data_IF_862252637667
#
_entry.id   IF_862252637667
#
_cell.length_a   1.000
_cell.length_b   1.000
_cell.length_c   1.000
_cell.angle_alpha   90.00
_cell.angle_beta   90.00
_cell.angle_gamma   90.00
#
_symmetry.space_group_name_H-M   'P 1'
#
loop_
_entity.id
_entity.type
_entity.pdbx_description
1 polymer ?
#
# COMPACT_ATOMS: atom_id res chain seq x y z
N UNK A 1 -34.70 0.34 -45.15
CA UNK A 1 -33.18 0.92 -45.34
C UNK A 1 -32.20 0.22 -43.95
N UNK A 2 -30.92 0.50 -45.35
CA UNK A 2 -29.87 0.47 -44.96
C UNK A 2 -29.14 0.96 -43.70
N UNK A 3 -28.39 0.57 -42.68
CA UNK A 3 -26.78 -0.38 -42.67
C UNK A 3 -26.59 -0.26 -41.29
N UNK A 4 -25.76 -1.33 -41.08
CA UNK A 4 -24.67 -2.26 -41.09
C UNK A 4 -23.40 -1.43 -40.35
N UNK A 5 -23.34 -2.09 -39.29
CA UNK A 5 -21.55 -2.40 -38.92
C UNK A 5 -21.49 -2.90 -37.54
N UNK A 6 -21.76 -4.00 -38.00
CA UNK A 6 -20.66 -5.30 -37.17
C UNK A 6 -19.41 -4.85 -37.14
N UNK A 7 -18.31 -4.74 -35.80
CA UNK A 7 -17.20 -5.21 -35.73
C UNK A 7 -16.69 -6.48 -35.42
N UNK A 8 -16.26 -7.11 -36.43
CA UNK A 8 -16.02 -8.37 -37.12
C UNK A 8 -14.49 -8.15 -36.26
N UNK A 9 -13.71 -8.26 -35.46
CA UNK A 9 -12.83 -8.95 -34.67
C UNK A 9 -11.70 -9.95 -35.37
N UNK A 10 -11.36 -9.99 -36.54
CA UNK A 10 -10.53 -10.69 -37.68
C UNK A 10 -9.06 -11.36 -36.14
N UNK A 11 -10.17 -12.71 -35.64
CA UNK A 11 -8.77 -13.63 -35.37
C UNK A 11 -8.25 -14.52 -36.30
N UNK A 12 -7.16 -13.53 -36.85
CA UNK A 12 -6.21 -14.96 -37.92
C UNK A 12 -5.66 -15.86 -37.59
N UNK A 13 -6.39 -17.34 -37.56
CA UNK A 13 -6.07 -18.52 -37.01
C UNK A 13 -4.92 -18.89 -38.54
N UNK A 14 -3.09 -18.54 -38.14
CA UNK A 14 -2.16 -19.40 -38.60
C UNK A 14 -2.40 -20.57 -38.09
N UNK A 15 -2.77 -21.40 -38.89
CA UNK A 15 -2.84 -23.09 -39.12
C UNK A 15 -1.16 -23.05 -39.41
N UNK A 16 -0.79 -23.24 -37.97
CA UNK A 16 0.76 -23.86 -38.03
C UNK A 16 0.51 -25.33 -38.48
N UNK A 17 1.35 -25.89 -38.83
CA UNK A 17 1.31 -28.00 -39.37
C UNK A 17 1.53 -28.19 -38.11
N UNK A 18 1.30 -28.31 -37.12
CA UNK A 18 1.92 -29.57 -35.97
C UNK A 18 2.48 -30.87 -37.15
N UNK A 19 3.86 -30.59 -37.14
CA UNK A 19 4.11 -32.50 -37.32
C UNK A 19 4.51 -32.85 -35.95
N UNK A 20 2.93 -33.79 -36.04
CA UNK A 20 3.22 -34.75 -34.82
C UNK A 20 3.82 -36.05 -35.41
N UNK A 21 5.34 -35.98 -35.00
CA UNK A 21 6.17 -37.23 -35.14
C UNK A 21 5.41 -38.21 -33.83
N UNK A 22 4.52 -38.84 -34.80
CA UNK A 22 4.05 -40.32 -33.99
C UNK A 22 5.26 -41.25 -33.73
N UNK A 23 5.79 -41.17 -32.34
CA UNK A 23 6.26 -42.23 -31.66
C UNK A 23 5.97 -43.59 -31.92
N UNK A 24 5.66 -44.42 -33.21
CA UNK A 24 5.26 -45.82 -33.23
C UNK A 24 6.42 -46.64 -32.56
N UNK A 25 6.20 -47.28 -31.87
CA UNK A 25 7.57 -47.74 -30.61
C UNK A 25 8.55 -48.82 -32.06
N UNK A 26 9.67 -47.77 -32.56
CA UNK A 26 10.55 -48.81 -33.21
C UNK A 26 11.15 -50.07 -32.58
N UNK A 27 10.66 -51.03 -33.03
CA UNK A 27 11.24 -52.80 -32.23
C UNK A 27 12.72 -52.22 -32.79
N UNK A 28 13.52 -53.01 -31.82
CA UNK A 28 15.07 -52.76 -31.99
C UNK A 28 15.48 -53.64 -33.13
N UNK A 29 15.63 -53.09 -34.54
CA UNK A 29 15.69 -53.65 -35.87
C UNK A 29 17.06 -54.16 -35.73
N UNK A 30 16.41 -56.08 -35.65
CA UNK A 30 17.86 -56.47 -36.41
C UNK A 30 18.60 -55.46 -37.27
N UNK A 31 19.51 -55.32 -36.86
CA UNK A 31 21.17 -54.83 -37.75
C UNK A 31 21.55 -55.52 -38.71
N UNK A 32 21.24 -55.79 -40.10
CA UNK A 32 21.25 -56.10 -40.92
C UNK A 32 23.35 -56.60 -40.94
N UNK A 33 23.65 -56.95 -40.88
CA UNK A 33 25.37 -57.18 -40.52
C UNK A 33 25.81 -56.85 -41.84
N UNK A 34 26.28 -55.60 -42.34
CA UNK A 34 26.37 -54.94 -43.15
C UNK A 34 27.79 -55.28 -43.98
N UNK A 35 27.80 -56.73 -44.36
CA UNK A 35 28.79 -57.22 -45.31
C UNK A 35 28.02 -58.35 -46.13
N UNK A 36 28.37 -57.92 -47.06
CA UNK A 36 27.65 -58.73 -48.51
C UNK A 36 26.47 -58.46 -49.26
N UNK A 37 26.39 -57.07 -49.65
CA UNK A 37 25.14 -57.39 -50.69
C UNK A 37 25.84 -58.42 -52.20
N UNK A 38 25.22 -59.51 -52.48
CA UNK A 38 25.47 -60.32 -53.15
C UNK A 38 24.92 -59.58 -54.69
N UNK A 39 25.80 -59.27 -56.00
CA UNK A 39 25.28 -59.41 -57.17
C UNK A 39 24.83 -60.46 -57.33
N UNK A 40 23.93 -59.96 -58.46
CA UNK A 40 23.10 -61.12 -59.37
C UNK A 40 24.34 -62.51 -60.19
N UNK A 41 25.48 -61.50 -59.99
CA UNK A 41 26.36 -62.28 -60.98
C UNK A 41 27.74 -63.26 -59.77
N UNK A 42 27.36 -63.32 -58.67
CA UNK A 42 28.19 -63.58 -57.54
C UNK A 42 29.67 -62.85 -57.39
N UNK A 43 29.87 -61.70 -57.61
CA UNK A 43 30.90 -60.61 -56.90
C UNK A 43 30.41 -60.06 -55.73
N UNK A 44 31.36 -59.64 -55.19
CA UNK A 44 31.06 -59.11 -53.99
C UNK A 44 31.18 -57.56 -54.07
N UNK A 45 30.35 -57.16 -53.63
CA UNK A 45 30.30 -55.53 -53.75
C UNK A 45 30.77 -55.30 -52.96
N UNK A 46 32.05 -54.81 -52.58
CA UNK A 46 32.59 -53.89 -51.61
C UNK A 46 32.62 -51.82 -51.34
N UNK A 47 31.19 -51.59 -50.26
CA UNK A 47 31.21 -50.57 -50.11
C UNK A 47 32.44 -49.68 -50.78
N UNK A 48 32.22 -47.99 -50.84
CA UNK A 48 33.76 -47.43 -50.99
C UNK A 48 33.95 -46.86 -49.69
N UNK A 49 35.24 -46.80 -49.25
CA UNK A 49 35.51 -46.43 -47.58
C UNK A 49 35.09 -45.26 -47.59
N UNK A 50 34.45 -45.11 -46.36
CA UNK A 50 34.31 -43.70 -46.09
C UNK A 50 35.84 -42.34 -45.85
N UNK A 51 35.37 -41.42 -45.72
CA UNK A 51 36.86 -40.26 -45.66
C UNK A 51 37.85 -40.45 -44.60
N UNK A 52 36.76 -40.85 -43.27
CA UNK A 52 37.56 -41.27 -42.34
C UNK A 52 38.42 -42.57 -42.20
N UNK A 53 37.37 -43.49 -42.36
CA UNK A 53 38.16 -44.79 -43.04
C UNK A 53 39.63 -44.51 -43.93
N UNK A 54 39.61 -43.84 -44.83
CA UNK A 54 40.99 -43.17 -45.69
C UNK A 54 42.13 -42.67 -44.82
N UNK A 55 41.56 -41.36 -43.86
CA UNK A 55 42.36 -40.88 -43.20
C UNK A 55 43.12 -41.94 -42.09
N UNK A 56 42.43 -42.52 -41.83
CA UNK A 56 42.94 -43.44 -40.77
C UNK A 56 43.46 -44.99 -41.06
N UNK A 57 43.63 -45.00 -42.30
CA UNK A 57 44.32 -46.27 -42.93
C UNK A 57 45.88 -45.59 -43.61
N UNK A 58 45.83 -44.39 -43.97
CA UNK A 58 46.71 -43.65 -44.03
C UNK A 58 47.95 -43.23 -43.36
N UNK A 59 47.67 -43.37 -41.81
CA UNK A 59 48.22 -42.64 -40.44
C UNK A 59 48.26 -43.93 -39.67
N UNK A 60 49.65 -44.52 -39.35
CA UNK A 60 50.35 -45.30 -38.65
C UNK A 60 49.32 -45.46 -37.13
N UNK A 61 49.00 -43.72 -36.47
CA UNK A 61 48.72 -43.06 -35.29
C UNK A 61 47.36 -43.43 -34.89
N UNK A 62 46.54 -42.56 -36.18
CA UNK A 62 45.20 -43.12 -36.42
C UNK A 62 44.91 -44.59 -36.38
N UNK A 63 45.72 -45.22 -37.11
CA UNK A 63 45.45 -46.99 -37.16
C UNK A 63 45.45 -47.34 -36.09
N UNK A 64 46.48 -47.01 -34.93
CA UNK A 64 46.65 -47.59 -33.33
C UNK A 64 45.74 -47.18 -32.82
N UNK A 65 45.29 -46.23 -32.74
CA UNK A 65 44.27 -45.42 -32.38
C UNK A 65 42.61 -46.14 -32.61
N UNK A 66 42.26 -46.42 -33.18
CA UNK A 66 41.37 -47.19 -34.07
C UNK A 66 41.52 -48.73 -33.56
N UNK A 67 42.43 -49.03 -33.82
CA UNK A 67 42.77 -50.72 -32.90
C UNK A 67 42.61 -51.08 -31.21
N UNK A 68 43.01 -49.83 -30.53
CA UNK A 68 42.81 -49.79 -29.53
C UNK A 68 41.22 -49.54 -28.68
N UNK A 69 40.80 -48.48 -29.42
CA UNK A 69 39.45 -48.32 -29.53
C UNK A 69 38.49 -49.70 -29.43
N UNK A 70 38.89 -50.20 -30.73
CA UNK A 70 38.17 -51.67 -31.00
C UNK A 70 38.65 -53.00 -30.77
N UNK A 71 39.65 -52.86 -29.46
CA UNK A 71 40.29 -54.02 -29.11
C UNK A 71 39.04 -54.10 -27.95
N UNK A 72 38.48 -55.43 -28.34
CA UNK A 72 37.47 -56.15 -27.25
C UNK A 72 37.45 -57.36 -26.48
N UNK A 73 39.31 -57.87 -26.58
CA UNK A 73 40.23 -58.78 -25.93
C UNK A 73 40.83 -58.32 -24.55
N UNK A 74 40.44 -59.51 -23.70
CA UNK A 74 40.70 -59.42 -22.38
C UNK A 74 39.66 -58.70 -21.37
N UNK A 75 39.44 -58.79 -20.01
CA UNK A 75 38.13 -57.91 -19.23
C UNK A 75 39.03 -56.21 -19.00
N UNK A 76 39.32 -55.92 -20.09
CA UNK A 76 40.03 -54.37 -20.21
C UNK A 76 39.35 -53.85 -21.29
N UNK A 77 38.20 -52.89 -21.22
CA UNK A 77 37.89 -52.30 -22.71
C UNK A 77 38.47 -50.97 -22.17
N UNK A 78 39.20 -50.36 -23.32
CA UNK A 78 39.39 -48.94 -23.88
C UNK A 78 38.55 -48.16 -23.36
N UNK A 79 38.37 -47.71 -22.64
CA UNK A 79 37.47 -46.20 -22.34
C UNK A 79 38.34 -45.48 -23.05
N UNK A 80 38.09 -44.47 -23.87
CA UNK A 80 38.67 -43.18 -24.48
C UNK A 80 38.53 -42.50 -23.31
N UNK A 81 39.58 -42.28 -22.78
CA UNK A 81 39.30 -41.53 -21.67
C UNK A 81 38.95 -39.84 -21.38
N UNK A 82 37.57 -40.03 -21.45
CA UNK A 82 36.68 -39.01 -21.32
C UNK A 82 37.56 -37.45 -20.75
N UNK A 83 37.76 -36.19 -21.37
CA UNK A 83 38.60 -35.06 -20.35
C UNK A 83 38.30 -35.68 -18.45
N UNK A 84 38.97 -36.28 -17.94
CA UNK A 84 38.69 -36.03 -16.71
C UNK A 84 37.86 -34.57 -15.94
N UNK A 85 38.54 -33.48 -16.57
CA UNK A 85 37.61 -32.28 -16.53
C UNK A 85 36.29 -31.90 -17.07
N UNK A 86 35.68 -32.48 -17.98
CA UNK A 86 34.87 -32.77 -18.65
C UNK A 86 33.39 -33.55 -17.94
N UNK A 87 32.32 -32.82 -17.36
CA UNK A 87 31.42 -33.74 -16.75
C UNK A 87 30.77 -34.22 -18.39
N UNK A 88 30.50 -35.56 -18.06
CA UNK A 88 29.38 -36.21 -19.72
C UNK A 88 28.37 -35.83 -19.76
N UNK A 89 27.90 -35.75 -20.89
CA UNK A 89 26.42 -34.95 -21.07
C UNK A 89 25.05 -35.97 -19.97
N UNK A 90 25.24 -37.14 -19.20
CA UNK A 90 24.32 -37.50 -18.44
C UNK A 90 24.33 -37.53 -17.70
N UNK A 91 25.70 -36.70 -17.30
CA UNK A 91 26.19 -36.83 -15.49
C UNK A 91 24.93 -35.49 -15.05
N UNK A 92 25.06 -35.49 -13.56
CA UNK A 92 24.05 -34.11 -12.81
C UNK A 92 25.00 -33.17 -13.01
N UNK A 93 26.61 -33.13 -13.17
CA UNK A 93 27.47 -32.20 -13.68
C UNK A 93 27.38 -31.00 -14.52
N UNK A 94 27.02 -32.03 -15.68
CA UNK A 94 26.83 -31.77 -16.79
C UNK A 94 25.90 -30.43 -16.73
N UNK A 95 26.46 -29.26 -17.61
CA UNK A 95 25.97 -27.96 -17.92
C UNK A 95 26.29 -28.19 -19.59
N UNK A 96 25.26 -27.21 -20.31
CA UNK A 96 25.38 -26.78 -21.67
C UNK A 96 26.37 -25.71 -21.87
N UNK A 97 27.02 -25.52 -23.14
CA UNK A 97 27.63 -24.04 -23.00
C UNK A 97 26.80 -23.09 -23.13
N UNK A 98 25.45 -23.06 -23.38
CA UNK A 98 24.74 -21.87 -22.98
C UNK A 98 24.00 -21.70 -21.87
N UNK A 99 24.17 -22.55 -21.02
CA UNK A 99 23.84 -22.95 -19.56
C UNK A 99 24.80 -21.99 -18.78
N UNK A 100 26.14 -22.46 -18.91
CA UNK A 100 27.62 -22.41 -18.69
C UNK A 100 27.77 -21.17 -19.05
N UNK A 101 27.43 -20.18 -20.03
CA UNK A 101 28.08 -19.04 -20.19
C UNK A 101 26.81 -18.43 -20.40
N UNK A 102 26.22 -18.01 -19.58
CA UNK A 102 24.72 -16.92 -19.76
C UNK A 102 24.99 -15.71 -20.08
N UNK A 103 24.95 -15.06 -21.05
CA UNK A 103 25.60 -13.32 -21.53
C UNK A 103 24.51 -12.38 -21.33
N UNK A 104 23.43 -12.79 -21.05
CA UNK A 104 22.20 -11.89 -20.81
C UNK A 104 22.19 -11.87 -19.15
N UNK A 105 23.44 -10.88 -18.55
CA UNK A 105 23.59 -10.75 -17.37
C UNK A 105 22.28 -9.28 -16.66
N UNK A 106 22.22 -8.67 -17.88
CA UNK A 106 21.08 -7.74 -17.87
C UNK A 106 20.12 -8.33 -17.46
N UNK A 107 19.33 -8.64 -18.38
CA UNK A 107 17.96 -9.67 -17.85
C UNK A 107 17.82 -10.37 -16.33
N UNK A 108 18.93 -11.01 -16.04
CA UNK A 108 18.89 -11.45 -14.51
C UNK A 108 19.15 -10.75 -13.06
N UNK A 109 20.08 -9.36 -13.61
CA UNK A 109 19.72 -8.20 -12.95
C UNK A 109 18.14 -7.63 -12.56
N UNK A 110 17.79 -7.35 -14.00
CA UNK A 110 16.51 -7.00 -14.10
C UNK A 110 15.72 -7.69 -13.24
N UNK A 111 15.43 -9.51 -13.52
CA UNK A 111 14.45 -9.77 -12.73
C UNK A 111 15.04 -10.04 -10.98
N UNK A 112 15.73 -9.88 -11.03
CA UNK A 112 15.96 -9.53 -9.92
C UNK A 112 15.79 -8.16 -8.67
N UNK A 113 15.78 -7.36 -9.57
CA UNK A 113 15.13 -6.02 -9.20
C UNK A 113 13.58 -5.93 -8.95
N UNK A 114 13.29 -6.18 -10.35
CA UNK A 114 11.52 -6.45 -10.29
C UNK A 114 10.68 -7.16 -9.12
N UNK A 115 12.05 -8.48 -8.46
CA UNK A 115 11.77 -9.33 -7.40
C UNK A 115 11.58 -8.47 -6.54
N UNK A 116 12.56 -7.39 -6.01
CA UNK A 116 13.22 -7.10 -4.91
C UNK A 116 12.34 -6.03 -4.60
N UNK A 117 11.58 -5.34 -6.29
CA UNK A 117 10.14 -3.90 -5.95
C UNK A 117 9.38 -4.36 -5.82
N UNK A 118 8.48 -6.00 -6.63
CA UNK A 118 7.39 -6.49 -6.10
C UNK A 118 6.86 -6.66 -4.69
N UNK A 119 8.50 -7.27 -4.03
CA UNK A 119 8.42 -7.80 -2.55
C UNK A 119 8.38 -6.59 -1.54
N UNK A 120 8.95 -5.33 -1.96
CA UNK A 120 8.75 -4.20 -1.34
C UNK A 120 7.39 -3.60 -1.25
N UNK A 121 6.69 -3.28 -2.47
CA UNK A 121 5.57 -2.82 -2.75
C UNK A 121 4.39 -3.71 -2.25
N UNK A 122 4.76 -5.09 -2.13
CA UNK A 122 3.77 -5.97 -1.48
C UNK A 122 3.64 -5.91 -0.12
N UNK A 123 5.09 -5.37 0.27
CA UNK A 123 4.92 -5.34 2.09
C UNK A 123 4.27 -3.75 2.46
N UNK A 124 4.78 -2.83 1.33
CA UNK A 124 4.44 -1.57 1.40
C UNK A 124 2.28 -1.48 1.46
N UNK A 125 1.67 -2.17 0.82
CA UNK A 125 0.02 -2.56 0.39
C UNK A 125 -0.40 -3.06 0.91
N UNK A 126 0.33 -4.33 1.93
CA UNK A 126 -0.15 -5.14 3.10
C UNK A 126 -0.19 -3.81 4.66
N UNK A 127 1.10 -3.44 4.65
CA UNK A 127 1.43 -2.44 5.90
C UNK A 127 -0.11 -1.55 5.88
N UNK A 128 -0.57 -1.07 4.51
CA UNK A 128 -1.49 -0.02 4.41
C UNK A 128 -3.02 -0.35 4.64
N UNK A 129 -3.42 -1.81 3.97
CA UNK A 129 -4.44 -2.47 4.31
C UNK A 129 -4.29 -2.49 5.89
N UNK A 130 -3.41 -3.30 6.51
CA UNK A 130 -3.53 -3.23 8.12
C UNK A 130 -4.08 -2.25 8.71
N UNK A 131 -3.43 -1.12 8.50
CA UNK A 131 -3.25 0.50 8.90
C UNK A 131 -5.24 0.84 8.77
N UNK A 132 -5.27 0.77 7.20
CA UNK A 132 -7.08 0.88 7.11
C UNK A 132 -7.90 0.24 8.07
N UNK A 133 -7.76 -0.95 8.08
CA UNK A 133 -8.86 -1.88 9.03
C UNK A 133 -8.39 -1.23 10.34
N UNK A 134 -7.30 -1.14 10.81
CA UNK A 134 -7.33 -1.05 12.12
C UNK A 134 -8.13 0.82 12.39
N UNK A 135 -7.97 1.69 11.47
CA UNK A 135 -8.40 2.68 11.03
C UNK A 135 -10.12 2.79 11.78
N UNK A 136 -10.60 1.79 10.48
CA UNK A 136 -12.30 1.53 10.06
C UNK A 136 -12.71 0.70 11.48
N UNK A 137 -12.00 -0.31 12.01
CA UNK A 137 -12.54 -0.67 13.31
C UNK A 137 -12.37 0.51 14.13
N UNK A 138 -11.44 1.09 14.76
CA UNK A 138 -11.37 2.11 15.60
C UNK A 138 -12.89 3.26 15.44
N UNK A 139 -12.95 3.98 14.12
CA UNK A 139 -14.33 4.54 13.74
C UNK A 139 -15.26 4.15 14.23
N UNK A 140 -15.05 2.45 13.98
CA UNK A 140 -17.20 1.78 14.07
C UNK A 140 -16.60 1.98 15.35
N UNK A 141 -16.32 1.76 16.78
CA UNK A 141 -15.76 1.73 17.96
C UNK A 141 -16.51 2.57 18.37
N UNK A 142 -15.92 4.06 18.01
CA UNK A 142 -16.41 5.35 18.22
C UNK A 142 -17.46 5.63 17.67
N UNK A 143 -18.31 5.10 16.94
CA UNK A 143 -20.11 5.61 16.27
C UNK A 143 -20.58 4.76 17.29
N UNK A 144 -19.93 3.15 17.36
CA UNK A 144 -21.05 2.25 18.52
C UNK A 144 -20.97 3.17 20.02
N UNK A 145 -19.97 3.85 20.78
CA UNK A 145 -19.90 3.66 21.70
C UNK A 145 -21.04 5.52 21.84
N UNK A 146 -20.37 6.22 20.61
CA UNK A 146 -21.60 7.74 20.61
C UNK A 146 -22.49 7.44 20.47
N UNK A 147 -23.46 6.08 19.66
CA UNK A 147 -24.59 5.77 19.84
C UNK A 147 -25.05 5.06 20.98
N UNK A 148 -24.23 4.45 21.47
CA UNK A 148 -24.55 3.92 23.14
C UNK A 148 -24.67 5.52 24.21
N UNK A 149 -23.97 5.67 23.84
CA UNK A 149 -24.21 6.96 24.68
C UNK A 149 -25.05 7.95 24.82
N UNK A 150 -25.31 8.36 23.62
CA UNK A 150 -26.92 8.63 22.77
C UNK A 150 -28.00 8.02 22.97
N UNK A 151 -27.83 6.75 23.32
CA UNK A 151 -29.48 5.85 23.56
C UNK A 151 -28.81 6.14 25.46
N UNK A 152 -28.21 6.09 26.12
CA UNK A 152 -28.02 6.18 27.05
C UNK A 152 -28.79 7.66 27.87
N UNK A 153 -28.13 8.63 27.06
CA UNK A 153 -28.67 9.85 27.07
C UNK A 153 -30.66 9.79 26.93
N UNK A 154 -30.98 9.36 26.17
CA UNK A 154 -32.12 9.65 25.84
C UNK A 154 -33.06 8.59 26.36
N UNK A 155 -32.47 7.52 27.52
CA UNK A 155 -32.93 6.96 28.54
C UNK A 155 -33.23 7.85 30.08
N UNK A 156 -32.07 8.45 29.62
CA UNK A 156 -32.30 9.67 30.90
C UNK A 156 -32.96 10.73 30.85
N UNK A 157 -33.17 10.94 29.79
CA UNK A 157 -33.48 12.42 29.48
C UNK A 157 -35.04 12.24 30.10
N UNK A 158 -34.90 13.67 30.60
CA UNK A 158 -36.07 13.83 32.09
C UNK A 158 -35.84 13.30 32.80
N UNK A 159 -35.28 12.01 33.81
CA UNK A 159 -35.81 11.34 34.50
C UNK A 159 -34.73 12.03 35.53
N UNK A 160 -33.25 12.89 35.56
CA UNK A 160 -32.79 13.33 36.75
C UNK A 160 -32.92 15.09 36.00
N UNK A 161 -33.19 15.93 37.61
CA UNK A 161 -33.01 17.07 37.64
C UNK A 161 -31.66 17.70 37.50
N UNK A 162 -31.05 18.20 35.89
CA UNK A 162 -29.55 18.79 35.99
C UNK A 162 -29.33 19.54 37.13
N UNK A 163 -27.77 19.03 37.28
CA UNK A 163 -27.07 19.88 38.26
C UNK A 163 -26.83 21.79 37.51
N UNK A 164 -27.80 22.15 38.22
CA UNK A 164 -27.43 23.47 37.38
C UNK A 164 -26.61 24.36 39.01
N UNK A 165 -25.30 24.37 38.09
CA UNK A 165 -23.99 25.20 39.23
C UNK A 165 -24.99 26.84 39.86
N UNK A 166 -24.20 26.85 40.34
CA UNK A 166 -24.81 28.05 40.67
C UNK A 166 -24.46 29.56 40.33
N UNK A 167 -23.54 29.52 39.25
CA UNK A 167 -23.52 31.05 38.20
C UNK A 167 -24.74 31.05 37.89
N UNK A 168 -24.85 32.24 37.41
CA UNK A 168 -26.42 33.17 37.18
C UNK A 168 -26.10 33.00 35.58
N UNK A 169 -24.62 33.24 35.05
CA UNK A 169 -23.97 32.78 33.88
C UNK A 169 -23.89 31.44 33.46
N UNK A 170 -24.10 31.02 32.09
CA UNK A 170 -23.39 30.28 31.44
C UNK A 170 -21.92 30.33 31.13
N UNK A 171 -21.20 29.42 31.84
CA UNK A 171 -18.97 29.52 31.59
C UNK A 171 -18.95 29.81 30.20
N UNK A 172 -19.56 28.90 29.13
CA UNK A 172 -19.23 28.55 27.87
C UNK A 172 -19.08 29.67 27.15
N UNK A 173 -21.06 30.15 26.90
CA UNK A 173 -21.31 31.00 26.22
C UNK A 173 -21.58 32.64 26.57
N UNK A 174 -21.31 32.69 27.81
CA UNK A 174 -21.11 33.72 28.67
C UNK A 174 -22.53 34.46 28.53
N UNK A 175 -23.74 33.94 28.47
CA UNK A 175 -24.89 34.49 28.63
C UNK A 175 -25.52 34.49 30.14
N UNK A 176 -25.81 35.66 30.39
CA UNK A 176 -26.59 35.35 31.51
C UNK A 176 -28.11 34.29 31.08
N UNK A 177 -28.16 33.17 31.96
CA UNK A 177 -29.55 32.58 32.43
C UNK A 177 -30.83 33.27 32.03
N UNK A 178 -31.92 33.16 32.01
CA UNK A 178 -33.08 32.64 32.13
C UNK A 178 -33.54 32.93 33.16
N UNK A 179 -34.35 33.92 33.99
CA UNK A 179 -34.96 33.53 35.43
C UNK A 179 -34.61 34.65 36.17
N UNK A 180 -35.66 34.56 37.57
CA UNK A 180 -35.61 36.21 38.17
C UNK A 180 -34.11 35.91 39.23
N UNK A 181 -33.61 34.73 39.31
CA UNK A 181 -32.15 34.76 40.01
C UNK A 181 -31.30 35.21 39.88
N UNK A 182 -30.75 34.95 38.33
CA UNK A 182 -30.39 35.03 37.33
C UNK A 182 -29.95 36.44 36.88
N UNK A 183 -31.32 36.66 36.46
CA UNK A 183 -31.48 38.83 36.44
C UNK A 183 -31.05 39.57 37.89
N UNK A 184 -31.32 39.01 38.99
CA UNK A 184 -30.77 39.77 40.22
C UNK A 184 -29.70 39.62 40.21
N UNK A 185 -29.16 38.34 39.85
CA UNK A 185 -27.30 38.14 39.92
C UNK A 185 -26.86 39.51 38.97
N UNK A 186 -27.21 39.58 37.88
CA UNK A 186 -26.76 40.22 36.93
C UNK A 186 -26.93 41.75 37.25
N UNK A 187 -28.25 41.87 37.80
CA UNK A 187 -28.43 43.72 38.59
C UNK A 187 -27.54 43.98 39.95
N UNK A 188 -27.72 42.54 40.61
CA UNK A 188 -25.98 43.02 41.39
C UNK A 188 -24.97 43.66 40.65
N UNK A 189 -24.19 42.47 39.77
CA UNK A 189 -22.89 42.77 39.18
C UNK A 189 -23.40 44.73 38.26
N UNK A 190 -24.14 44.12 37.42
CA UNK A 190 -24.33 45.97 37.32
C UNK A 190 -24.21 46.92 38.03
N UNK A 191 -25.19 47.17 39.38
CA UNK A 191 -25.07 47.76 40.23
C UNK A 191 -23.81 47.93 40.90
N UNK A 192 -23.00 47.05 40.70
CA UNK A 192 -21.66 46.99 41.79
C UNK A 192 -20.48 47.76 40.77
N UNK A 193 -20.70 47.51 39.31
CA UNK A 193 -19.89 47.96 37.66
C UNK A 193 -20.03 49.65 38.11
N UNK A 194 -21.88 50.12 37.95
CA UNK A 194 -22.15 51.21 38.17
C UNK A 194 -21.87 51.90 39.13
N UNK A 195 -21.39 51.49 41.01
CA UNK A 195 -20.91 52.12 41.93
C UNK A 195 -19.85 52.57 41.28
N UNK A 196 -19.08 51.80 41.04
CA UNK A 196 -17.43 51.68 41.13
C UNK A 196 -17.04 52.89 39.80
N UNK A 197 -17.65 53.31 38.73
CA UNK A 197 -18.03 54.02 37.62
C UNK A 197 -18.61 55.03 38.11
N UNK A 198 -19.37 55.33 39.20
CA UNK A 198 -19.51 56.67 39.81
C UNK A 198 -18.99 57.11 40.40
N UNK A 199 -18.46 56.22 41.74
CA UNK A 199 -17.11 56.80 42.60
C UNK A 199 -15.35 57.06 42.15
N UNK A 200 -15.62 56.66 40.79
CA UNK A 200 -14.13 56.91 39.87
C UNK A 200 -14.61 58.14 39.27
N UNK A 201 -15.32 58.61 38.83
CA UNK A 201 -15.76 59.82 38.59
C UNK A 201 -15.96 60.96 39.54
N UNK A 202 -16.50 60.64 41.29
CA UNK A 202 -16.31 61.72 42.50
C UNK A 202 -15.04 61.57 42.47
N UNK A 203 -14.33 60.61 42.67
CA UNK A 203 -13.22 60.81 43.01
C UNK A 203 -12.49 61.50 42.10
N UNK A 204 -11.95 61.77 40.48
CA UNK A 204 -11.58 62.29 39.86
C UNK A 204 -12.13 64.00 39.69
N UNK A 205 -13.71 64.06 40.00
CA UNK A 205 -13.98 66.05 39.99
C UNK A 205 -13.19 65.70 41.25
N UNK A 206 -13.63 65.62 42.54
CA UNK A 206 -12.89 66.08 44.24
C UNK A 206 -11.44 65.26 44.04
N UNK A 207 -10.96 64.95 43.66
CA UNK A 207 -9.51 64.29 44.67
C UNK A 207 -8.32 64.77 43.38
N UNK A 208 -8.86 65.23 42.36
CA UNK A 208 -7.58 65.15 41.29
C UNK A 208 -7.77 67.01 40.67
N UNK A 209 -9.00 67.48 40.31
CA UNK A 209 -8.98 68.72 40.66
C UNK A 209 -10.73 69.21 40.72
N UNK A 210 -10.43 70.29 42.13
CA UNK A 210 -11.60 70.57 42.24
C UNK A 210 -11.95 71.85 41.71
N UNK A 211 -11.43 72.26 41.05
CA UNK A 211 -12.10 73.33 39.74
C UNK A 211 -12.74 72.69 39.01
N UNK A 212 -12.79 71.55 38.56
CA UNK A 212 -13.46 71.32 37.46
C UNK A 212 -12.88 71.84 36.18
N UNK A 213 -11.55 71.91 35.70
CA UNK A 213 -10.99 72.67 34.88
C UNK A 213 -9.78 72.08 34.64
N UNK A 214 -9.33 71.47 33.26
CA UNK A 214 -7.85 70.69 33.19
C UNK A 214 -6.85 72.08 32.86
N UNK A 215 -5.46 71.78 33.93
CA UNK A 215 -4.73 72.57 34.46
C UNK A 215 -4.09 72.99 33.18
N UNK A 216 -3.76 71.99 31.87
CA UNK A 216 -3.09 72.41 30.74
C UNK A 216 -3.71 73.35 29.82
N UNK A 217 -4.98 72.73 29.90
CA UNK A 217 -5.93 73.42 28.23
C UNK A 217 -7.05 74.42 28.29
N UNK A 218 -6.71 74.18 30.11
CA UNK A 218 -8.32 75.36 30.29
C UNK A 218 -9.90 75.01 30.08
N UNK A 219 -9.81 73.83 29.25
CA UNK A 219 -11.19 73.49 29.13
C UNK A 219 -11.68 72.56 30.39
N UNK A 220 -13.06 72.22 30.40
CA UNK A 220 -13.74 71.90 31.66
C UNK A 220 -13.43 70.00 31.77
N UNK A 221 -13.11 70.23 32.69
CA UNK A 221 -12.74 67.97 32.77
C UNK A 221 -13.94 67.12 32.50
N UNK A 222 -13.76 66.59 31.40
CA UNK A 222 -15.14 65.50 30.96
C UNK A 222 -15.03 64.30 32.26
N UNK A 223 -16.07 63.63 32.45
CA UNK A 223 -15.92 62.77 33.14
C UNK A 223 -15.11 61.05 32.94
N UNK A 224 -14.28 60.81 34.00
CA UNK A 224 -13.16 59.79 33.63
C UNK A 224 -13.31 58.47 32.83
N UNK A 225 -14.89 58.23 33.14
CA UNK A 225 -15.60 57.09 32.36
C UNK A 225 -17.12 57.21 31.85
N UNK A 226 -18.05 56.89 30.99
CA UNK A 226 -19.01 56.99 30.96
C UNK A 226 -20.18 56.02 31.50
N UNK A 227 -20.92 56.88 32.83
CA UNK A 227 -21.58 56.06 34.03
C UNK A 227 -22.70 55.92 32.99
N UNK A 228 -23.08 54.78 32.63
CA UNK A 228 -24.61 54.26 32.31
C UNK A 228 -25.61 54.63 33.32
N UNK A 229 -26.89 54.73 33.00
CA UNK A 229 -27.89 55.17 33.37
C UNK A 229 -27.96 53.98 34.91
N UNK A 230 -28.66 54.27 36.23
CA UNK A 230 -28.17 53.47 37.44
C UNK A 230 -29.24 52.37 36.78
N UNK A 231 -28.79 51.20 37.11
CA UNK A 231 -29.52 49.56 37.21
C UNK A 231 -30.24 49.33 37.80
N UNK A 232 -32.01 49.07 37.34
CA UNK A 232 -32.77 48.81 37.79
C UNK A 232 -33.18 47.69 38.51
N UNK A 233 -33.64 47.34 39.55
CA UNK A 233 -33.87 46.16 40.07
C UNK A 233 -35.44 45.37 38.75
N UNK A 234 -35.27 44.03 38.60
CA UNK A 234 -36.01 43.22 37.66
C UNK A 234 -37.29 43.41 39.16
N UNK A 235 -38.54 43.50 38.18
CA UNK A 235 -39.77 43.94 38.89
C UNK A 235 -40.45 42.87 39.42
N UNK A 236 -40.54 41.44 38.31
CA UNK A 236 -41.22 40.21 38.18
C UNK A 236 -40.51 39.52 38.86
N UNK A 237 -40.86 39.16 40.26
CA UNK A 237 -40.75 37.57 40.98
C UNK A 237 -41.44 36.58 40.01
N UNK A 238 -40.64 35.79 39.06
CA UNK A 238 -41.71 34.99 37.98
C UNK A 238 -41.53 33.91 39.16
N UNK A 239 -42.93 33.39 38.93
CA UNK A 239 -43.20 31.88 39.71
C UNK A 239 -43.10 30.85 38.10
N UNK A 240 -41.64 30.44 39.02
CA UNK A 240 -41.37 29.30 37.92
C UNK A 240 -42.24 29.16 36.64
N UNK A 241 -41.66 29.98 35.69
CA UNK A 241 -41.93 30.00 34.10
C UNK A 241 -40.68 29.05 33.42
N UNK A 242 -40.17 28.09 33.84
CA UNK A 242 -39.69 26.82 33.35
C UNK A 242 -40.42 26.59 31.69
N UNK A 243 -39.61 27.21 30.68
CA UNK A 243 -40.55 27.22 30.09
C UNK A 243 -39.71 25.11 29.25
N UNK A 244 -40.17 24.81 28.83
CA UNK A 244 -39.57 23.22 28.62
C UNK A 244 -39.03 23.54 27.15
N UNK A 245 -38.03 23.72 27.41
CA UNK A 245 -36.82 23.53 25.83
C UNK A 245 -36.87 22.52 25.70
#
# INVERSE_FOLDING_TARGET
>A
FFSGLLFVTYFGQTKMTSYQRNWQTIAPYDVPNMHEVRSAFGFYTIPPRSRLERKTQGDRDAREKWNLAERRAGFQRHDAVANPIESMADSAGFLSNEERFHTDVAGELKTANDARLNHKLFNIEERRKDHLEREERRWKQMDDDIAEDNQRGARLAGTSKRNVGNSGYNIVTHDWRHGFDAEMLKFKEDAARWRGCARANDLHQKGNNPEGINVLTGQPLNMKTDVAGKPEPPTHHARNQYLPM
#
